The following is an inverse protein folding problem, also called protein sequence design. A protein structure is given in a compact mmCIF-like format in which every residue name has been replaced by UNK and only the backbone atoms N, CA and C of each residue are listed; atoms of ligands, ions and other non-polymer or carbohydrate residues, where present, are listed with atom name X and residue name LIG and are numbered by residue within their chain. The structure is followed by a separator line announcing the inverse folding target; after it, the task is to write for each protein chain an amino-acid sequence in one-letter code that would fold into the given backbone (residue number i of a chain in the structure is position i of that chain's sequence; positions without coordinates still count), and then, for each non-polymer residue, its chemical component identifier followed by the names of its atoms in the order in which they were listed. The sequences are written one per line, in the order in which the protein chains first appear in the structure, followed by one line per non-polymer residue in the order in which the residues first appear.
data_IF_424258340343
#
_entry.id   IF_424258340343
#
_cell.length_a   1.000
_cell.length_b   1.000
_cell.length_c   1.000
_cell.angle_alpha   90.00
_cell.angle_beta   90.00
_cell.angle_gamma   90.00
#
_symmetry.space_group_name_H-M   'P 1'
#
loop_
_entity.id
_entity.type
_entity.pdbx_description
1 polymer ?
#
# COMPACT_ATOMS: atom_id res chain seq x y z
N UNK A 1 -21.12 3.43 -8.43
CA UNK A 1 -19.88 2.76 -8.13
C UNK A 1 -19.38 3.48 -6.97
N UNK A 2 -18.90 3.09 -6.09
CA UNK A 2 -17.82 2.95 -4.59
C UNK A 2 -16.34 3.31 -5.30
N UNK A 3 -15.65 4.37 -5.79
CA UNK A 3 -14.31 4.11 -6.09
C UNK A 3 -13.13 4.52 -4.55
N UNK A 4 -12.48 3.58 -4.09
CA UNK A 4 -12.18 4.25 -3.09
C UNK A 4 -10.06 4.38 -3.03
N UNK A 5 -9.96 5.67 -2.50
CA UNK A 5 -8.10 5.43 -1.92
C UNK A 5 -8.00 4.71 -0.66
N UNK A 6 -7.59 3.59 -0.50
CA UNK A 6 -7.05 3.07 0.53
C UNK A 6 -5.62 3.10 1.05
N UNK A 7 -5.31 4.04 2.46
CA UNK A 7 -4.30 3.56 3.09
C UNK A 7 -4.00 2.50 4.46
N UNK A 8 -2.95 2.13 4.69
CA UNK A 8 -2.78 1.99 5.97
C UNK A 8 -1.75 2.51 6.68
N UNK A 9 -1.76 2.81 8.16
CA UNK A 9 -1.31 3.42 8.48
C UNK A 9 -1.26 3.21 10.48
N UNK A 10 -0.09 2.44 11.01
CA UNK A 10 -0.13 2.10 12.23
C UNK A 10 1.86 1.86 12.86
N UNK A 11 0.87 1.35 14.51
CA UNK A 11 1.95 1.63 14.92
C UNK A 11 3.08 2.50 15.56
N UNK A 12 4.18 2.54 16.32
CA UNK A 12 4.71 3.53 17.05
C UNK A 12 5.83 4.73 15.99
N UNK A 13 6.01 4.52 14.82
CA UNK A 13 6.43 5.15 14.28
C UNK A 13 5.34 6.29 13.44
N UNK A 14 5.47 7.56 14.11
CA UNK A 14 4.67 8.58 13.71
C UNK A 14 5.11 8.69 12.15
N UNK A 15 6.09 8.29 11.31
CA UNK A 15 6.21 8.98 10.01
C UNK A 15 5.09 8.29 8.88
N UNK A 16 4.76 6.61 9.68
CA UNK A 16 3.64 6.29 9.11
C UNK A 16 2.33 6.91 8.72
N UNK A 17 1.77 7.35 9.70
CA UNK A 17 0.37 8.19 9.99
C UNK A 17 0.52 9.40 9.33
N UNK A 18 2.19 10.22 9.44
CA UNK A 18 2.11 11.52 8.58
C UNK A 18 2.42 10.89 7.34
N UNK A 19 2.83 10.17 6.89
CA UNK A 19 2.96 9.90 5.19
C UNK A 19 1.80 9.65 5.28
N UNK A 20 0.84 8.98 5.70
CA UNK A 20 -0.24 8.76 5.01
C UNK A 20 -1.00 10.15 5.17
N UNK A 21 -1.18 10.76 5.90
CA UNK A 21 -1.76 11.82 6.11
C UNK A 21 -1.32 13.05 4.61
N UNK A 22 0.09 13.46 4.66
CA UNK A 22 0.56 14.09 3.60
C UNK A 22 0.31 13.75 2.13
N UNK A 23 -0.21 11.90 1.90
CA UNK A 23 -0.31 11.39 0.98
C UNK A 23 -1.67 11.63 -0.09
N UNK A 24 -2.54 11.57 1.36
CA UNK A 24 -4.47 11.84 1.13
C UNK A 24 -4.51 13.80 0.88
N UNK A 25 -3.45 14.29 1.46
CA UNK A 25 -3.28 15.69 1.33
C UNK A 25 -2.97 15.71 -0.72
N UNK A 26 -1.96 15.42 -0.35
CA UNK A 26 -1.59 15.91 -2.07
C UNK A 26 -2.69 14.70 -2.86
N UNK A 27 -3.13 14.29 -2.34
CA UNK A 27 -4.49 13.50 -3.51
C UNK A 27 -5.58 13.85 -3.49
N UNK A 28 -5.91 14.78 -2.48
CA UNK A 28 -7.07 15.75 -2.94
C UNK A 28 -6.93 16.81 -2.89
N UNK A 29 -5.38 17.34 -3.42
CA UNK A 29 -5.17 18.43 -4.22
C UNK A 29 -5.41 18.47 -5.64
N UNK A 30 -5.03 16.70 -6.21
CA UNK A 30 -5.00 16.58 -7.57
C UNK A 30 -6.63 16.02 -7.74
N UNK A 31 -7.13 15.23 -6.84
CA UNK A 31 -8.33 14.53 -7.10
C UNK A 31 -9.87 15.24 -6.11
N UNK A 32 -9.85 16.40 -5.77
CA UNK A 32 -10.69 17.12 -4.53
C UNK A 32 -12.33 16.01 -3.99
N UNK A 33 -12.43 15.10 -5.06
CA UNK A 33 -13.76 14.88 -4.15
C UNK A 33 -13.24 13.14 -4.36
N UNK A 34 -11.94 12.77 -3.91
CA UNK A 34 -11.61 11.56 -3.85
C UNK A 34 -11.81 11.14 -2.53
N UNK A 35 -12.89 9.56 -2.66
CA UNK A 35 -12.78 9.03 -1.30
C UNK A 35 -11.85 8.44 -0.81
N UNK A 36 -11.72 8.70 0.57
CA UNK A 36 -10.44 8.21 0.89
C UNK A 36 -10.54 7.72 2.64
N UNK A 37 -9.90 6.21 2.64
CA UNK A 37 -10.27 5.67 3.57
C UNK A 37 -8.55 5.11 4.65
N UNK A 38 -8.33 4.98 5.60
CA UNK A 38 -6.83 4.83 6.10
C UNK A 38 -7.55 3.82 7.43
N UNK A 39 -6.77 2.61 7.20
CA UNK A 39 -6.61 1.52 8.15
C UNK A 39 -5.78 1.91 9.55
N UNK A 40 -6.12 2.38 10.72
CA UNK A 40 -5.26 3.23 11.79
C UNK A 40 -5.35 2.65 12.78
N UNK A 41 -4.40 2.64 13.81
CA UNK A 41 -4.08 2.37 15.09
C UNK A 41 -4.25 3.49 16.21
N UNK A 42 -4.50 5.25 15.03
CA UNK A 42 -4.38 6.62 15.79
C UNK A 42 -5.19 7.24 14.70
N UNK A 43 -6.79 7.30 15.09
CA UNK A 43 -7.47 7.99 14.21
C UNK A 43 -7.82 9.07 14.73
N UNK A 44 -7.19 9.34 15.71
CA UNK A 44 -7.45 10.99 16.52
C UNK A 44 -6.54 11.45 15.72
N UNK A 45 -5.57 11.05 14.87
CA UNK A 45 -4.13 11.66 13.48
C UNK A 45 -5.38 12.78 12.37
N UNK A 46 -6.39 11.44 12.02
CA UNK A 46 -6.76 12.10 11.00
C UNK A 46 -8.14 13.17 11.29
N UNK A 47 -8.80 13.03 12.73
CA UNK A 47 -10.10 13.78 12.50
C UNK A 47 -9.93 15.36 11.75
N UNK A 48 -10.70 15.54 11.15
CA UNK A 48 -11.29 17.28 10.76
C UNK A 48 -10.98 16.77 9.42
N UNK A 49 -10.12 15.99 8.93
CA UNK A 49 -9.61 15.71 7.29
C UNK A 49 -10.95 15.08 6.82
N UNK A 50 -10.66 15.26 5.70
CA UNK A 50 -11.88 14.96 4.53
C UNK A 50 -11.41 13.38 4.25
N UNK A 51 -11.22 12.58 5.09
CA UNK A 51 -10.74 10.97 5.20
C UNK A 51 -12.02 9.96 5.80
N UNK A 52 -11.79 8.90 5.79
CA UNK A 52 -12.57 8.05 6.91
C UNK A 52 -11.49 7.51 7.63
N UNK A 53 -11.61 6.80 8.37
CA UNK A 53 -11.13 6.13 9.19
C UNK A 53 -11.35 4.08 9.67
N UNK A 54 -10.64 3.16 9.32
CA UNK A 54 -11.42 2.07 9.85
C UNK A 54 -9.47 2.29 11.09
N UNK A 55 -10.64 1.87 12.06
CA UNK A 55 -9.66 1.31 13.20
C UNK A 55 -9.35 0.34 13.22
N UNK A 56 -7.84 0.16 13.68
CA UNK A 56 -6.93 -0.76 13.95
C UNK A 56 -6.68 -1.12 15.25
N UNK A 57 -7.45 -1.93 15.93
CA UNK A 57 -7.50 -2.66 17.59
C UNK A 57 -6.36 -3.08 17.50
N UNK A 58 -5.99 -2.98 18.99
CA UNK A 58 -4.20 -3.98 19.28
C UNK A 58 -5.02 -5.62 19.17
N UNK A 59 -5.94 -5.88 19.33
CA UNK A 59 -6.30 -7.14 18.88
C UNK A 59 -6.44 -7.31 17.25
N UNK A 60 -7.02 -6.35 16.38
CA UNK A 60 -6.76 -6.66 15.29
C UNK A 60 -5.90 -7.05 14.58
N UNK A 61 -5.09 -6.25 15.18
CA UNK A 61 -2.98 -6.46 14.65
C UNK A 61 -2.64 -7.51 15.24
N UNK A 62 -2.83 -8.13 16.33
CA UNK A 62 -2.71 -9.18 16.97
C UNK A 62 -2.95 -10.19 16.33
N UNK A 63 -4.18 -10.49 15.98
CA UNK A 63 -4.91 -11.67 15.11
C UNK A 63 -4.38 -11.70 13.27
N UNK A 64 -4.47 -10.46 12.49
CA UNK A 64 -4.15 -10.40 11.54
C UNK A 64 -2.82 -10.38 11.14
N UNK A 65 -1.86 -10.10 12.08
CA UNK A 65 -0.30 -10.46 11.95
C UNK A 65 -0.10 -11.99 12.59
N UNK A 66 -1.02 -13.00 12.54
CA UNK A 66 -1.03 -14.24 12.80
C UNK A 66 -0.22 -14.55 14.26
N UNK A 67 -0.79 -13.64 15.64
CA UNK A 67 -0.30 -13.32 16.66
C UNK A 67 1.39 -12.77 16.46
N UNK A 68 1.29 -12.10 15.80
CA UNK A 68 2.86 -11.42 16.06
C UNK A 68 4.27 -12.40 14.69
N UNK A 69 3.95 -13.06 14.49
CA UNK A 69 4.41 -13.87 13.60
C UNK A 69 4.61 -13.53 12.38
N UNK A 70 3.76 -12.60 11.56
CA UNK A 70 4.04 -12.27 10.25
C UNK A 70 3.04 -10.86 10.21
N UNK A 71 4.30 -9.57 10.35
CA UNK A 71 3.73 -8.25 10.60
C UNK A 71 2.91 -7.46 8.90
N UNK A 72 3.19 -8.02 7.82
CA UNK A 72 2.73 -7.68 6.85
C UNK A 72 1.51 -8.82 6.47
N UNK A 73 0.80 -9.44 7.64
CA UNK A 73 -0.41 -9.79 7.37
C UNK A 73 -1.24 -8.82 7.85
N UNK A 74 -1.20 -7.56 8.81
CA UNK A 74 -2.01 -6.77 8.82
C UNK A 74 -2.15 -6.19 7.40
N UNK A 75 -1.67 -5.46 6.82
CA UNK A 75 -1.53 -4.70 5.51
C UNK A 75 -2.44 -5.85 4.37
N UNK A 76 -2.16 -6.76 4.43
CA UNK A 76 -3.33 -7.78 3.48
C UNK A 76 -4.02 -7.64 3.90
N UNK A 77 -4.40 -7.86 5.32
CA UNK A 77 -6.28 -7.94 5.77
C UNK A 77 -6.59 -6.83 5.83
N UNK A 78 -6.04 -5.58 6.03
CA UNK A 78 -6.52 -4.14 5.88
C UNK A 78 -7.23 -4.18 4.44
N UNK A 79 -6.54 -4.59 3.43
CA UNK A 79 -6.78 -4.51 2.23
C UNK A 79 -7.74 -5.03 1.76
N UNK A 80 -7.84 -6.08 2.71
CA UNK A 80 -9.07 -7.02 2.65
C UNK A 80 -10.57 -6.36 3.21
N UNK A 81 -10.61 -5.68 4.19
CA UNK A 81 -11.34 -4.71 5.03
C UNK A 81 -11.49 -3.48 3.96
N UNK A 82 -10.65 -2.82 3.58
CA UNK A 82 -10.68 -1.45 2.93
C UNK A 82 -11.70 -2.15 1.58
N UNK A 83 -11.14 -3.23 1.31
CA UNK A 83 -12.07 -3.49 -0.24
C UNK A 83 -13.77 -3.91 -0.14
N UNK A 84 -14.36 -4.47 1.11
CA UNK A 84 -15.52 -4.82 1.50
C UNK A 84 -16.00 -3.63 1.38
N UNK A 85 -15.39 -2.02 1.58
CA UNK A 85 -15.90 -1.19 2.24
C UNK A 85 -16.06 -0.02 0.21
N UNK A 86 -15.64 -0.71 -1.03
CA UNK A 86 -15.20 0.16 -1.60
C UNK A 86 -15.64 -1.19 -3.50
N UNK A 87 -16.07 -0.65 -4.04
CA UNK A 87 -16.63 -1.53 -5.24
C UNK A 87 -15.19 -1.33 -6.20
N UNK A 88 -14.37 -0.12 -6.32
CA UNK A 88 -12.78 -0.70 -6.85
C UNK A 88 -11.79 0.31 -5.51
N UNK A 89 -11.01 -0.17 -5.13
CA UNK A 89 -9.91 0.39 -4.27
C UNK A 89 -8.70 0.43 -5.11
N UNK A 90 -7.97 1.65 -4.98
CA UNK A 90 -6.91 1.45 -5.11
C UNK A 90 -6.18 1.71 -3.42
N UNK A 91 -5.34 1.00 -3.36
CA UNK A 91 -4.76 0.75 -1.82
C UNK A 91 -2.96 1.48 -2.54
N UNK A 92 -2.64 2.33 -1.41
CA UNK A 92 -1.29 2.99 -1.68
C UNK A 92 -0.38 3.14 -0.19
N UNK A 93 0.54 2.70 -0.85
CA UNK A 93 1.79 2.51 0.66
C UNK A 93 1.59 3.97 1.53
N UNK A 94 2.00 3.93 2.25
CA UNK A 94 1.99 6.06 3.01
C UNK A 94 3.21 6.60 2.80
N UNK A 95 4.09 5.67 1.74
CA UNK A 95 5.34 6.54 1.21
C UNK A 95 5.12 7.09 -0.54
N UNK A 96 3.96 7.15 -0.84
CA UNK A 96 3.50 6.78 -2.55
C UNK A 96 2.91 8.24 -2.25
N UNK A 97 3.30 9.04 -3.50
CA UNK A 97 2.41 10.51 -3.35
C UNK A 97 2.12 11.11 -4.78
N UNK A 98 0.99 11.35 -5.03
CA UNK A 98 -0.14 11.56 -6.04
C UNK A 98 1.09 13.07 -6.81
N UNK A 99 1.16 13.21 -7.73
CA UNK A 99 1.83 14.33 -8.76
C UNK A 99 0.91 14.56 -9.61
N UNK A 100 -0.36 13.85 -10.21
CA UNK A 100 -1.18 14.65 -10.92
C UNK A 100 -2.58 13.72 -10.56
N UNK A 101 -3.64 13.88 -11.36
CA UNK A 101 -4.91 13.38 -10.82
C UNK A 101 -4.58 11.80 -10.85
N UNK A 102 -5.65 11.00 -10.40
CA UNK A 102 -5.33 9.41 -10.35
C UNK A 102 -6.53 8.87 -10.30
N UNK A 103 -7.37 9.62 -10.60
CA UNK A 103 -9.18 9.05 -10.75
C UNK A 103 -9.04 8.20 -11.75
N UNK A 104 -8.67 8.88 -13.21
CA UNK A 104 -8.60 7.48 -14.40
C UNK A 104 -7.61 6.31 -13.87
N UNK A 105 -7.16 6.29 -12.63
CA UNK A 105 -6.63 4.71 -12.37
C UNK A 105 -7.47 3.84 -12.77
N UNK A 106 -8.98 4.17 -11.91
CA UNK A 106 -9.90 2.95 -11.46
C UNK A 106 -10.09 2.33 -12.63
N UNK A 107 -10.55 3.12 -13.86
CA UNK A 107 -10.72 2.98 -15.48
C UNK A 107 -10.35 1.54 -15.75
N UNK A 108 -9.40 1.08 -15.51
CA UNK A 108 -8.39 -0.29 -15.14
C UNK A 108 -8.64 -1.49 -14.71
N UNK A 109 -9.31 -0.71 -13.63
CA UNK A 109 -9.55 -1.76 -13.10
C UNK A 109 -11.09 -2.27 -13.08
N UNK A 110 -11.27 -3.93 -13.25
CA UNK A 110 -12.38 -4.56 -13.20
C UNK A 110 -12.52 -5.80 -12.97
N UNK A 111 -13.18 -6.92 -12.52
CA UNK A 111 -13.56 -7.97 -12.12
C UNK A 111 -12.44 -8.86 -13.10
N UNK A 112 -11.68 -9.06 -14.02
CA UNK A 112 -11.00 -9.77 -14.39
C UNK A 112 -9.47 -9.01 -14.59
N UNK A 113 -9.73 -8.01 -14.20
CA UNK A 113 -8.12 -6.90 -14.62
C UNK A 113 -7.48 -6.41 -13.06
N UNK A 114 -6.34 -6.39 -12.59
CA UNK A 114 -5.86 -5.86 -11.30
C UNK A 114 -4.22 -5.33 -12.02
N UNK A 115 -4.43 -3.51 -10.55
CA UNK A 115 -3.12 -3.47 -11.25
C UNK A 115 -2.12 -3.34 -10.32
N UNK A 116 -1.22 -3.81 -10.17
CA UNK A 116 -0.12 -3.80 -9.22
C UNK A 116 1.34 -2.54 -9.61
N UNK A 117 1.94 -2.38 -8.27
CA UNK A 117 3.10 -1.36 -8.56
C UNK A 117 4.03 -1.85 -9.63
N UNK A 118 4.34 -2.68 -9.62
CA UNK A 118 5.48 -3.65 -11.15
C UNK A 118 5.33 -4.97 -10.38
N UNK A 119 5.63 -5.99 -11.73
CA UNK A 119 6.25 -6.99 -11.75
C UNK A 119 7.61 -7.24 -11.64
N UNK A 120 8.27 -8.28 -10.79
CA UNK A 120 9.63 -7.97 -10.77
C UNK A 120 9.51 -10.09 -10.91
N UNK A 121 11.12 -10.32 -11.21
CA UNK A 121 11.36 -11.47 -11.00
C UNK A 121 11.24 -12.38 -10.00
N UNK A 122 10.72 -13.68 -10.27
CA UNK A 122 10.68 -14.84 -9.10
C UNK A 122 11.86 -14.34 -8.28
N UNK A 123 11.17 -14.37 -6.84
CA UNK A 123 12.11 -14.22 -5.44
C UNK A 123 12.62 -15.72 -5.41
N UNK A 124 14.69 -15.45 -5.19
CA UNK A 124 15.55 -16.57 -5.10
C UNK A 124 15.26 -17.18 -4.12
N UNK A 125 14.55 -16.44 -3.28
CA UNK A 125 14.03 -17.61 -1.80
C UNK A 125 12.85 -18.38 -1.74
N UNK A 126 11.77 -17.86 -2.86
CA UNK A 126 10.55 -19.01 -2.97
C UNK A 126 10.73 -20.19 -3.63
N UNK A 127 11.60 -20.40 -4.48
CA UNK A 127 11.68 -22.04 -4.77
C UNK A 127 11.96 -22.79 -3.88
N UNK A 128 12.25 -22.62 -2.48
CA UNK A 128 12.04 -23.50 -1.62
C UNK A 128 10.85 -24.01 -1.18
N UNK A 129 9.76 -23.57 -1.62
CA UNK A 129 8.16 -23.58 -1.88
C UNK A 129 7.97 -24.61 -2.16
N UNK A 130 8.89 -25.31 -3.20
CA UNK A 130 8.32 -26.27 -4.17
C UNK A 130 7.94 -27.65 -3.54
N UNK A 131 6.97 -28.24 -3.76
CA UNK A 131 6.13 -29.64 -3.21
C UNK A 131 6.15 -29.39 -1.68
N UNK A 132 5.81 -28.08 -1.14
CA UNK A 132 5.25 -28.39 0.10
C UNK A 132 3.67 -28.26 0.07
N UNK A 133 3.40 -28.39 -0.75
CA UNK A 133 1.49 -28.55 -0.83
C UNK A 133 1.36 -27.30 -0.15
N UNK A 134 1.58 -25.59 -0.41
CA UNK A 134 0.85 -24.51 -0.09
C UNK A 134 0.13 -24.33 -1.28
N UNK A 135 -0.91 -23.47 -0.74
CA UNK A 135 -2.21 -23.43 -1.56
C UNK A 135 -2.60 -22.05 -1.68
N UNK A 136 -3.53 -21.25 -2.57
CA UNK A 136 -4.01 -20.48 -3.18
C UNK A 136 -5.49 -20.60 -3.37
N UNK A 137 -6.77 -20.71 -2.66
CA UNK A 137 -7.72 -21.95 -3.04
C UNK A 137 -7.10 -23.39 -3.85
N UNK A 138 -7.60 -23.45 -4.55
CA UNK A 138 -6.70 -24.79 -5.62
C UNK A 138 -5.28 -24.73 -5.87
N UNK A 139 -5.26 -23.94 -5.89
CA UNK A 139 -3.83 -23.52 -7.36
C UNK A 139 -2.65 -24.33 -5.46
N UNK A 140 -1.90 -25.02 -6.46
CA UNK A 140 -0.55 -25.38 -5.67
C UNK A 140 0.55 -24.31 -6.01
N UNK A 141 1.05 -23.43 -5.01
CA UNK A 141 2.46 -22.39 -5.37
C UNK A 141 3.64 -23.54 -5.85
N UNK A 142 4.06 -23.07 -7.01
CA UNK A 142 5.63 -23.37 -7.02
C UNK A 142 6.65 -23.16 -6.65
N UNK A 143 6.40 -21.58 -6.48
CA UNK A 143 7.53 -20.73 -5.63
C UNK A 143 8.35 -19.98 -7.03
N UNK A 144 8.09 -20.34 -7.88
CA UNK A 144 8.65 -19.93 -9.20
C UNK A 144 7.72 -18.39 -10.06
N UNK A 145 6.55 -18.59 -9.13
CA UNK A 145 5.38 -17.54 -9.90
C UNK A 145 6.42 -15.71 -9.73
N UNK A 146 5.92 -15.16 -10.81
CA UNK A 146 6.24 -13.83 -10.48
C UNK A 146 5.81 -13.20 -9.51
N UNK A 147 6.98 -12.28 -8.97
CA UNK A 147 7.13 -11.49 -7.46
C UNK A 147 6.28 -10.33 -8.12
N UNK A 148 4.74 -9.94 -7.99
CA UNK A 148 4.15 -8.53 -7.76
C UNK A 148 4.45 -7.29 -6.27
N UNK A 149 5.15 -6.32 -6.77
CA UNK A 149 5.03 -5.79 -5.91
C UNK A 149 3.59 -4.56 -5.14
N UNK A 150 3.14 -4.91 -4.04
CA UNK A 150 1.85 -4.52 -3.44
C UNK A 150 1.83 -2.97 -2.67
N UNK A 151 3.07 -2.34 -3.31
CA UNK A 151 3.02 -0.98 -2.66
C UNK A 151 1.88 -0.11 -3.23
N UNK A 152 1.21 -0.15 -4.32
CA UNK A 152 0.19 -0.13 -5.28
C UNK A 152 -0.68 -1.29 -5.63
N UNK A 153 -1.72 -1.39 -5.15
CA UNK A 153 -3.25 -2.37 -5.49
C UNK A 153 -4.33 -1.44 -5.67
N UNK A 154 -4.37 -1.69 -7.30
CA UNK A 154 -5.92 -1.54 -7.68
C UNK A 154 -6.46 -2.94 -7.95
N UNK A 155 -7.44 -3.26 -7.07
CA UNK A 155 -8.47 -4.51 -7.30
C UNK A 155 -10.06 -3.95 -7.65
N UNK A 156 -10.71 -4.87 -7.52
CA UNK A 156 -12.16 -4.64 -8.22
C UNK A 156 -13.06 -5.95 -7.22
N UNK A 157 -13.84 -5.16 -6.40
CA UNK A 157 -14.83 -6.02 -5.17
C UNK A 157 -14.73 -7.28 -5.80
N UNK A 158 -15.24 -7.57 -7.25
CA UNK A 158 -15.23 -9.30 -7.26
C UNK A 158 -14.17 -9.85 -7.07
N UNK A 159 -13.04 -9.75 -6.51
CA UNK A 159 -11.58 -10.32 -6.38
C UNK A 159 -11.60 -10.47 -5.19
N UNK A 160 -12.77 -10.30 -4.11
CA UNK A 160 -12.71 -10.25 -2.67
C UNK A 160 -12.04 -11.61 -2.17
N UNK A 161 -13.10 -12.55 -2.90
CA UNK A 161 -12.25 -13.92 -2.35
C UNK A 161 -11.10 -14.09 -2.34
N UNK A 162 -10.23 -13.71 -3.96
CA UNK A 162 -8.81 -14.11 -4.39
C UNK A 162 -7.68 -13.35 -3.05
N UNK A 163 -8.05 -12.23 -2.51
CA UNK A 163 -7.32 -11.85 -1.47
C UNK A 163 -7.69 -12.88 0.05
N UNK A 164 -9.18 -13.20 0.20
CA UNK A 164 -8.90 -13.90 0.84
C UNK A 164 -8.28 -15.14 1.41
N UNK A 165 -8.33 -15.91 0.03
CA UNK A 165 -7.60 -17.10 -0.29
C UNK A 165 -6.22 -16.95 -0.08
N UNK A 166 -5.75 -15.55 -0.87
CA UNK A 166 -4.17 -15.23 -0.62
C UNK A 166 -4.21 -15.23 1.11
N UNK A 167 -4.76 -14.58 1.74
CA UNK A 167 -3.77 -14.48 3.32
C UNK A 167 -3.79 -16.24 4.17
N UNK A 168 -4.30 -16.75 4.31
CA UNK A 168 -3.89 -17.79 4.78
C UNK A 168 -2.58 -18.43 4.69
N UNK A 169 -1.99 -18.56 3.70
CA UNK A 169 -0.79 -19.30 3.05
C UNK A 169 0.39 -18.30 3.67
N UNK A 170 0.50 -16.96 3.54
CA UNK A 170 1.60 -15.86 3.92
C UNK A 170 2.13 -16.04 4.59
N UNK A 171 1.88 -16.82 6.20
CA UNK A 171 2.72 -17.07 7.64
C UNK A 171 3.72 -18.43 7.23
N UNK A 172 2.91 -19.31 6.34
CA UNK A 172 4.01 -20.57 6.03
C UNK A 172 4.90 -20.02 4.74
N UNK A 173 4.40 -19.21 4.01
CA UNK A 173 5.34 -18.73 2.91
C UNK A 173 6.74 -18.09 3.67
N UNK A 174 6.23 -17.05 4.18
CA UNK A 174 7.28 -16.15 4.91
C UNK A 174 8.07 -16.99 6.23
N UNK A 175 7.65 -17.97 7.17
CA UNK A 175 8.14 -19.05 7.83
C UNK A 175 9.20 -20.07 6.82
N UNK A 176 8.65 -20.30 5.36
CA UNK A 176 9.27 -21.68 4.89
C UNK A 176 10.77 -20.47 4.37
N UNK A 177 10.39 -19.62 3.22
CA UNK A 177 11.26 -18.89 2.48
C UNK A 177 11.83 -17.74 3.01
N UNK A 178 11.70 -17.21 4.29
CA UNK A 178 11.98 -16.07 5.10
C UNK A 178 11.70 -14.97 4.59
N UNK A 179 10.66 -14.40 3.31
CA UNK A 179 10.83 -13.52 2.62
C UNK A 179 9.72 -12.78 3.57
N UNK A 180 9.63 -11.20 3.46
CA UNK A 180 9.30 -10.24 4.18
C UNK A 180 7.81 -9.96 3.14
N UNK A 181 8.35 -10.08 1.66
CA UNK A 181 7.39 -9.61 0.93
C UNK A 181 6.41 -11.36 0.87
N UNK A 182 6.02 -11.90 1.74
CA UNK A 182 4.74 -13.09 1.42
C UNK A 182 3.55 -12.85 0.95
N UNK A 183 3.26 -11.52 1.41
CA UNK A 183 1.56 -11.30 0.90
C UNK A 183 1.76 -10.67 -0.20
N UNK A 184 2.52 -9.81 -0.85
CA UNK A 184 3.06 -9.53 -2.03
C UNK A 184 2.56 -10.66 -3.21
N UNK A 185 3.93 -11.36 -2.70
CA UNK A 185 3.86 -12.62 -3.36
C UNK A 185 2.03 -13.87 -3.36
N UNK A 186 1.86 -13.53 -2.39
CA UNK A 186 0.60 -14.60 -2.37
C UNK A 186 -0.87 -13.88 -3.05
N UNK A 187 -0.99 -12.19 -2.44
CA UNK A 187 -2.04 -11.69 -3.71
C UNK A 187 -1.37 -11.56 -5.00
N UNK A 188 0.01 -11.24 -5.34
CA UNK A 188 0.05 -11.56 -7.00
C UNK A 188 -0.24 -12.56 -7.49
N UNK A 189 0.00 -13.76 -6.70
CA UNK A 189 -0.79 -15.19 -7.57
C UNK A 189 -2.03 -15.45 -7.98
N UNK A 190 -2.64 -15.05 -6.47
CA UNK A 190 -4.30 -14.99 -6.32
C UNK A 190 -4.88 -14.32 -7.70
N UNK A 191 -4.45 -12.60 -7.74
CA UNK A 191 -4.86 -12.10 -8.51
C UNK A 191 -4.23 -12.38 -10.14
N UNK A 192 -3.58 -13.68 -10.39
CA UNK A 192 -3.50 -14.15 -11.78
C UNK A 192 -3.87 -15.39 -12.18
N UNK A 193 -4.98 -16.36 -10.79
CA UNK A 193 -5.54 -17.33 -11.00
C UNK A 193 -6.63 -17.31 -12.29
N UNK A 194 -6.99 -18.14 -12.69
CA UNK A 194 -8.01 -18.51 -13.95
C UNK A 194 -8.27 -17.13 -15.12
N UNK A 195 -8.54 -16.92 -15.41
CA UNK A 195 -8.82 -15.52 -16.20
C UNK A 195 -8.23 -13.83 -15.45
N UNK A 196 -8.07 -13.71 -14.67
CA UNK A 196 -7.34 -12.86 -14.12
C UNK A 196 -6.04 -12.63 -14.25
N UNK A 197 -5.71 -11.26 -14.67
CA UNK A 197 -4.73 -10.31 -15.32
C UNK A 197 -4.14 -9.61 -14.47
N UNK A 198 -2.81 -9.40 -14.45
CA UNK A 198 -2.34 -7.78 -13.18
C UNK A 198 -1.68 -7.37 -14.26
N UNK A 199 -1.59 -5.69 -14.63
CA UNK A 199 -0.45 -4.90 -15.45
C UNK A 199 -0.12 -3.78 -14.15
N UNK A 200 1.19 -3.26 -14.79
CA UNK A 200 2.08 -2.40 -13.74
C UNK A 200 0.94 -1.21 -13.83
N UNK A 201 0.52 -0.53 -12.99
CA UNK A 201 -0.01 1.08 -12.82
C UNK A 201 0.63 2.37 -13.62
N UNK A 202 -0.56 2.73 -14.51
CA UNK A 202 -0.36 4.16 -14.46
C UNK A 202 -0.12 5.47 -14.09
N UNK A 203 -0.28 5.54 -13.17
CA UNK A 203 -0.60 6.03 -11.91
C UNK A 203 0.48 7.17 -12.59
N UNK A 204 0.45 8.24 -11.79
CA UNK A 204 1.25 9.49 -11.95
C UNK A 204 1.72 9.62 -10.30
N UNK A 205 2.45 8.94 -9.70
CA UNK A 205 2.66 8.77 -8.04
C UNK A 205 4.22 9.15 -8.14
N UNK A 206 4.99 10.05 -7.10
CA UNK A 206 6.11 9.68 -6.81
C UNK A 206 6.39 8.84 -5.84
N UNK A 207 7.11 7.75 -5.78
CA UNK A 207 7.53 6.77 -4.52
C UNK A 207 8.64 7.22 -4.14
N UNK A 208 8.87 7.09 -2.30
CA UNK A 208 9.97 7.05 -1.75
C UNK A 208 10.04 5.67 -1.07
N UNK A 209 9.94 4.49 -1.49
CA UNK A 209 9.73 3.29 -1.15
C UNK A 209 11.45 2.56 -0.56
N UNK A 210 12.64 2.98 -1.49
CA UNK A 210 14.07 2.92 -1.12
C UNK A 210 14.60 3.02 0.21
N UNK A 211 15.04 2.75 0.97
CA UNK A 211 16.09 3.06 1.91
C UNK A 211 16.55 4.80 2.18
N UNK A 212 17.13 4.90 0.76
CA UNK A 212 17.63 6.04 0.90
C UNK A 212 16.36 7.25 0.56
N UNK A 213 15.32 7.13 -0.29
CA UNK A 213 14.23 7.65 -0.42
C UNK A 213 13.82 7.85 0.76
N UNK A 214 13.29 6.82 1.88
CA UNK A 214 12.30 7.07 2.78
C UNK A 214 13.56 8.09 3.64
N UNK A 215 15.24 7.40 4.00
CA UNK A 215 16.13 8.98 5.06
C UNK A 215 15.49 10.47 4.14
N UNK A 216 15.49 10.66 3.13
CA UNK A 216 15.14 11.97 2.19
C UNK A 216 13.64 12.04 2.71
N UNK A 217 12.55 11.25 2.49
CA UNK A 217 11.32 12.19 2.69
C UNK A 217 10.97 12.32 3.46
N UNK A 218 11.14 11.80 5.00
CA UNK A 218 11.02 11.26 6.27
C UNK A 218 11.29 13.03 7.03
N UNK A 219 12.32 13.62 7.07
CA UNK A 219 12.44 14.94 7.52
C UNK A 219 11.83 16.09 6.41
N UNK A 220 11.39 15.68 5.54
CA UNK A 220 10.11 16.82 4.89
C UNK A 220 8.97 16.23 5.34
N UNK A 221 8.53 15.66 5.31
CA UNK A 221 7.06 14.80 6.10
C UNK A 221 6.82 15.41 6.85
N UNK A 222 8.28 15.40 8.58
CA UNK A 222 7.91 16.02 9.63
C UNK A 222 8.41 17.80 9.48
N UNK A 223 8.63 18.72 8.33
CA UNK A 223 8.63 19.71 7.56
C UNK A 223 7.73 20.05 7.65
N UNK A 224 6.91 19.79 6.91
CA UNK A 224 5.58 19.94 5.81
C UNK A 224 4.65 20.20 7.30
N UNK A 225 4.64 19.28 8.46
CA UNK A 225 3.24 19.17 9.48
C UNK A 225 3.85 20.16 10.57
N UNK A 226 5.28 20.55 10.59
CA UNK A 226 5.51 21.76 11.37
C UNK A 226 5.46 22.73 11.08
N UNK A 227 5.53 23.19 9.60
CA UNK A 227 4.92 24.52 9.08
C UNK A 227 3.38 24.60 8.80
N UNK A 228 2.68 23.73 8.55
CA UNK A 228 1.38 23.61 8.18
C UNK A 228 0.34 23.06 9.23
N UNK A 229 0.69 21.98 9.73
CA UNK A 229 -0.03 21.46 10.39
C UNK A 229 -1.28 22.05 11.50
N UNK A 230 -0.77 23.25 11.92
CA UNK A 230 -1.86 24.29 12.89
C UNK A 230 -2.69 25.09 11.51
N UNK A 231 -2.84 24.72 10.51
CA UNK A 231 -3.42 25.85 9.56
C UNK A 231 -4.86 25.07 9.17
N UNK A 232 -5.53 25.74 8.83
CA UNK A 232 -6.95 25.37 7.68
C UNK A 232 -6.60 24.34 7.08
N UNK A 233 -7.52 23.25 7.03
CA UNK A 233 -6.86 21.98 6.08
C UNK A 233 -6.84 22.34 4.79
N UNK A 234 -8.05 23.60 4.19
CA UNK A 234 -7.66 24.03 2.71
C UNK A 234 -6.52 24.15 2.42
N UNK A 235 -5.86 25.18 3.49
CA UNK A 235 -4.39 25.63 3.19
C UNK A 235 -3.44 24.44 3.35
N UNK A 236 -3.87 23.39 4.26
CA UNK A 236 -2.53 21.71 4.52
C UNK A 236 -2.85 21.74 3.21
N UNK A 237 -4.22 21.25 2.12
CA UNK A 237 -4.25 20.65 0.96
C UNK A 237 -3.56 21.63 -0.38
N UNK A 238 -3.89 22.85 0.17
CA UNK A 238 -2.87 23.63 -1.33
C UNK A 238 -1.56 23.56 -1.19
N UNK A 239 -0.72 23.53 0.13
CA UNK A 239 0.43 23.50 0.34
C UNK A 239 1.18 22.48 0.27
N UNK A 240 0.25 21.32 0.46
CA UNK A 240 0.40 19.69 0.11
C UNK A 240 0.88 19.88 -1.39
N UNK A 241 0.09 20.09 -2.19
CA UNK A 241 -0.54 19.31 -3.57
C UNK A 241 1.37 20.72 -4.01
N UNK A 242 1.56 21.89 -3.65
CA UNK A 242 2.59 22.20 -3.82
C UNK A 242 4.16 22.13 -3.42
N UNK A 243 4.23 21.07 -2.43
CA UNK A 243 5.33 20.63 -1.44
C UNK A 243 5.81 19.57 -2.24
N UNK A 244 7.06 19.94 -2.85
CA UNK A 244 7.98 19.13 -3.97
C UNK A 244 9.09 17.78 -2.54
N UNK A 245 8.40 16.93 -2.73
CA UNK A 245 9.75 15.70 -2.74
C UNK A 245 10.74 15.56 -3.35
N UNK A 246 10.87 16.33 -4.42
CA UNK A 246 11.97 15.96 -5.58
C UNK A 246 13.20 16.27 -4.72
N UNK A 247 13.79 14.89 -4.68
CA UNK A 247 15.59 14.98 -4.53
C UNK A 247 16.22 15.56 -5.42
N UNK A 248 17.01 16.85 -5.14
CA UNK A 248 17.82 17.39 -5.70
C UNK A 248 19.30 16.29 -6.45
N UNK A 249 19.98 16.83 -7.48
CA UNK A 249 21.29 15.81 -8.07
C UNK A 249 22.41 16.35 -6.73
N UNK A 250 22.35 17.29 -5.78
CA UNK A 250 23.24 17.53 -4.39
C UNK A 250 22.33 16.47 -3.45
N UNK A 251 21.17 16.16 -3.33
CA UNK A 251 20.77 15.43 -2.22
C UNK A 251 21.11 13.85 -2.86
N UNK A 252 20.69 13.53 -4.06
CA UNK A 252 21.53 12.17 -4.64
C UNK A 252 22.96 11.72 -4.70
N UNK A 253 23.92 13.01 -4.66
CA UNK A 253 25.52 12.62 -4.36
C UNK A 253 25.37 12.88 -2.94
N UNK A 254 25.18 13.59 -2.00
CA UNK A 254 24.92 13.55 -0.36
C UNK A 254 24.84 12.25 0.30
N UNK A 255 23.71 11.19 -0.51
CA UNK A 255 23.38 10.21 0.25
C UNK A 255 24.68 9.08 -0.53
N UNK A 256 24.65 8.97 -1.61
CA UNK A 256 25.92 7.94 -2.04
C UNK A 256 27.15 8.57 -1.48
N UNK A 257 27.39 9.29 -0.56
CA UNK A 257 28.92 9.63 0.41
C UNK A 257 28.53 9.23 1.75
N UNK A 258 27.35 8.94 1.94
CA UNK A 258 26.61 8.55 3.24
C UNK A 258 26.72 7.16 3.52
N UNK A 259 26.53 6.63 2.41
CA UNK A 259 26.34 4.99 2.45
C UNK A 259 27.43 4.12 2.01
#
# INVERSE_FOLDING_TARGET
MRDVFGYIAYGQNELYHRGALLSALKLLYHCPEAKIIVATDRPELFLGYPVETLLLTSELKKAWSFNARYHFGIKARAMIELLKMADRLIFMDTDHYATADLTGGFETITPKHSVMRRQEKPHKWTPVLEGKDLRIGDYVMTGREPMWQSGILGVHRANLSALVDAYPPMLAVHEISKIDAAEQFCIGIALSLGERTISEHQLQIADYNTRGKKAFAAPRVHRFFAAYGAEPISRQIREAGRYRLRRTLIDIIRQKLTT
#
